data_IF_449385785405
#
_entry.id   IF_449385785405
#
_cell.length_a   1.000
_cell.length_b   1.000
_cell.length_c   1.000
_cell.angle_alpha   90.00
_cell.angle_beta   90.00
_cell.angle_gamma   90.00
#
_symmetry.space_group_name_H-M   'P 1'
#
loop_
_entity.id
_entity.type
_entity.pdbx_description
1 polymer ?
#
# COMPACT_ATOMS: atom_id res chain seq x y z
N UNK A 1 5.26 -9.42 13.31
CA UNK A 1 4.91 -8.13 12.43
C UNK A 1 5.16 -7.01 13.98
N UNK A 2 5.72 -5.78 13.46
CA UNK A 2 5.95 -4.98 14.35
C UNK A 2 4.55 -4.10 14.77
N UNK A 3 4.43 -3.50 16.27
CA UNK A 3 3.38 -3.03 16.43
C UNK A 3 3.18 -1.54 15.39
N UNK A 4 2.30 -1.95 14.82
CA UNK A 4 1.42 -0.45 14.20
C UNK A 4 1.32 1.11 14.52
N UNK A 5 1.71 1.50 14.03
CA UNK A 5 1.21 3.26 14.09
C UNK A 5 -0.49 3.31 13.93
N UNK A 6 -0.83 4.40 15.23
CA UNK A 6 -2.36 4.49 15.58
C UNK A 6 -3.23 4.82 14.13
N UNK A 7 -3.64 4.35 13.59
CA UNK A 7 -4.66 4.28 12.35
C UNK A 7 -5.42 5.19 12.46
N UNK A 8 -5.77 6.36 10.91
CA UNK A 8 -6.86 7.22 11.48
C UNK A 8 -7.96 6.54 10.49
N UNK A 9 -8.74 5.50 10.73
CA UNK A 9 -9.56 5.01 9.99
C UNK A 9 -10.38 5.99 8.90
N UNK A 10 -10.69 5.75 7.70
CA UNK A 10 -12.26 6.58 7.08
C UNK A 10 -13.44 6.22 7.80
N UNK A 11 -14.03 7.48 7.71
CA UNK A 11 -15.30 8.19 8.90
C UNK A 11 -16.67 7.02 7.89
N UNK A 12 -15.99 6.52 6.94
CA UNK A 12 -17.25 5.51 6.60
C UNK A 12 -16.31 3.84 6.04
N UNK A 13 -17.06 2.69 6.75
CA UNK A 13 -16.14 1.67 6.72
C UNK A 13 -15.49 1.38 5.12
N UNK A 14 -16.58 1.57 4.36
CA UNK A 14 -16.59 1.40 2.94
C UNK A 14 -15.58 2.66 2.36
N UNK A 15 -14.68 3.36 3.03
CA UNK A 15 -14.05 4.19 2.55
C UNK A 15 -12.38 3.96 2.13
N UNK A 16 -12.05 4.45 1.13
CA UNK A 16 -10.94 3.95 0.24
C UNK A 16 -9.69 4.23 0.82
N UNK A 17 -9.30 5.71 1.94
CA UNK A 17 -8.57 6.79 2.38
C UNK A 17 -8.44 6.30 3.88
N UNK A 18 -7.26 6.21 4.39
CA UNK A 18 -7.10 5.89 5.76
C UNK A 18 -5.61 7.07 6.04
N UNK A 19 -5.18 7.86 7.38
CA UNK A 19 -4.07 8.28 7.35
C UNK A 19 -3.19 7.53 8.66
N UNK A 20 -2.04 7.98 8.99
CA UNK A 20 -1.20 7.69 10.25
C UNK A 20 -0.48 8.71 10.16
N UNK A 21 0.60 8.95 11.26
CA UNK A 21 1.38 9.88 11.79
C UNK A 21 2.23 8.49 12.23
N UNK A 22 3.65 9.01 11.93
CA UNK A 22 4.83 8.19 12.31
C UNK A 22 5.46 8.89 13.79
N UNK A 23 5.91 8.10 14.15
CA UNK A 23 7.40 8.59 15.38
C UNK A 23 7.95 9.85 15.05
N UNK A 24 8.67 9.79 14.20
CA UNK A 24 8.96 11.30 13.08
C UNK A 24 8.27 12.11 12.80
N UNK A 25 6.88 12.39 13.34
CA UNK A 25 5.47 13.29 12.79
C UNK A 25 5.88 13.10 11.19
N UNK A 26 5.91 12.28 10.57
CA UNK A 26 5.73 12.32 9.04
C UNK A 26 4.30 11.35 8.89
N UNK A 27 3.21 12.47 7.88
CA UNK A 27 2.01 11.95 7.62
C UNK A 27 2.05 11.49 6.44
N UNK A 28 1.30 9.69 6.69
CA UNK A 28 0.91 9.30 5.42
C UNK A 28 -0.27 8.97 4.87
N UNK A 29 -0.49 8.56 3.50
CA UNK A 29 -1.74 8.06 3.26
C UNK A 29 -1.91 6.91 2.66
N UNK A 30 -2.73 6.26 2.81
CA UNK A 30 -3.03 5.03 2.24
C UNK A 30 -4.42 5.03 1.49
N UNK A 31 -4.58 5.33 0.19
CA UNK A 31 -5.68 5.11 -1.03
C UNK A 31 -5.81 4.12 -1.60
N UNK A 32 -7.01 3.25 -1.61
CA UNK A 32 -7.73 2.61 -2.41
C UNK A 32 -8.61 2.93 -2.96
N UNK A 33 -8.79 2.75 -4.55
CA UNK A 33 -9.90 3.11 -5.45
C UNK A 33 -9.88 1.96 -6.52
N UNK A 34 -11.12 1.59 -6.98
CA UNK A 34 -11.79 0.87 -7.55
C UNK A 34 -11.68 1.25 -9.35
N UNK A 35 -11.42 0.29 -9.69
CA UNK A 35 -10.90 0.62 -11.30
C UNK A 35 -12.67 0.91 -11.74
N UNK A 36 -12.54 1.74 -12.58
CA UNK A 36 -14.30 2.14 -12.74
C UNK A 36 -14.63 0.99 -14.35
N UNK A 37 -13.99 0.29 -14.94
CA UNK A 37 -14.46 -0.96 -15.25
C UNK A 37 -14.23 -2.64 -14.75
N UNK A 38 -13.93 -2.27 -13.49
CA UNK A 38 -13.72 -3.22 -12.94
C UNK A 38 -14.16 -3.19 -11.32
N UNK A 39 -15.35 -2.90 -11.24
CA UNK A 39 -15.63 -2.61 -9.29
C UNK A 39 -14.77 -3.86 -8.46
N UNK A 40 -14.36 -4.77 -8.62
CA UNK A 40 -13.90 -6.41 -8.20
C UNK A 40 -12.06 -6.02 -8.11
N UNK A 41 -11.91 -5.01 -8.84
CA UNK A 41 -10.43 -4.51 -8.75
C UNK A 41 -10.09 -3.26 -7.96
N UNK A 42 -9.26 -3.53 -7.14
CA UNK A 42 -8.74 -2.60 -6.18
C UNK A 42 -7.48 -2.17 -6.43
N UNK A 43 -7.09 -0.87 -7.01
CA UNK A 43 -5.79 -0.52 -7.03
C UNK A 43 -5.10 0.50 -5.71
N UNK A 44 -4.25 0.01 -5.37
CA UNK A 44 -3.33 1.05 -4.03
C UNK A 44 -2.19 1.56 -3.94
N UNK A 45 -2.65 3.10 -3.43
CA UNK A 45 -1.38 4.08 -3.61
C UNK A 45 -1.45 4.56 -2.28
N UNK A 46 -0.01 5.06 -1.68
CA UNK A 46 0.69 5.53 -0.66
C UNK A 46 1.44 6.06 -0.75
N UNK A 47 1.12 7.25 -0.06
CA UNK A 47 2.31 8.52 0.09
C UNK A 47 2.55 8.63 1.60
N UNK A 48 3.56 9.93 1.33
CA UNK A 48 3.47 11.34 2.43
C UNK A 48 2.46 12.34 1.95
N UNK A 49 2.00 12.74 2.47
CA UNK A 49 1.50 13.92 3.20
C UNK A 49 1.50 15.70 3.51
N UNK A 50 3.14 15.33 3.69
CA UNK A 50 3.51 16.73 4.41
C UNK A 50 3.50 17.63 3.71
N UNK A 51 3.67 18.96 3.49
CA UNK A 51 3.38 20.04 2.62
C UNK A 51 5.00 20.06 2.79
N UNK A 52 5.96 19.67 3.58
CA UNK A 52 7.76 19.50 3.47
C UNK A 52 8.17 18.91 1.92
N UNK A 53 7.08 18.08 2.13
CA UNK A 53 7.08 17.04 0.51
C UNK A 53 6.60 17.40 -0.54
N UNK A 54 6.40 18.51 -0.72
CA UNK A 54 5.42 19.07 -1.81
C UNK A 54 4.36 18.13 -2.39
N UNK A 55 3.60 17.24 -1.62
CA UNK A 55 2.23 16.14 -1.98
C UNK A 55 3.40 15.20 -2.42
N UNK A 56 4.51 14.73 -2.56
CA UNK A 56 4.97 13.73 -3.39
C UNK A 56 4.44 11.94 -2.66
N UNK A 57 3.85 11.70 -3.56
CA UNK A 57 3.73 9.97 -3.30
C UNK A 57 5.04 9.66 -2.66
N UNK A 58 5.38 9.05 -1.84
CA UNK A 58 6.18 8.01 -1.70
C UNK A 58 8.04 8.36 -1.47
N UNK A 59 8.12 9.64 -0.21
CA UNK A 59 9.13 9.83 0.20
C UNK A 59 9.54 8.77 1.08
N UNK A 60 10.41 7.66 1.06
CA UNK A 60 10.67 6.57 2.08
C UNK A 60 11.67 7.69 2.85
N UNK A 61 11.21 8.26 3.87
CA UNK A 61 12.28 9.12 4.68
C UNK A 61 12.85 7.89 5.47
N UNK A 62 14.46 7.87 5.48
CA UNK A 62 15.30 6.91 5.90
C UNK A 62 15.34 7.18 7.13
N UNK A 63 14.28 7.95 8.26
CA UNK A 63 14.43 7.80 9.64
C UNK A 63 13.91 6.23 10.67
N UNK A 64 14.58 5.36 9.88
CA UNK A 64 14.57 3.81 10.36
C UNK A 64 13.59 2.93 10.77
N UNK A 65 11.99 4.08 10.43
CA UNK A 65 10.83 3.71 10.57
C UNK A 65 9.81 2.46 9.69
N UNK A 66 10.68 2.37 8.25
CA UNK A 66 10.02 1.92 7.13
C UNK A 66 9.65 0.55 7.64
N UNK A 67 10.06 -0.37 8.33
CA UNK A 67 9.42 -1.44 8.42
C UNK A 67 8.19 -1.11 9.26
N UNK A 68 7.74 -0.44 10.21
CA UNK A 68 6.94 0.01 11.08
C UNK A 68 5.84 0.46 10.42
N UNK A 69 5.95 1.48 9.03
CA UNK A 69 5.54 1.75 8.23
C UNK A 69 4.81 0.59 7.15
N UNK A 70 5.43 0.03 6.79
CA UNK A 70 4.79 -1.45 6.21
C UNK A 70 4.31 -2.21 7.08
N UNK A 71 4.38 -2.02 8.57
CA UNK A 71 3.68 -3.05 9.31
C UNK A 71 2.15 -2.89 8.90
N UNK A 72 2.00 -1.20 9.52
CA UNK A 72 0.80 -0.40 9.53
C UNK A 72 -0.04 -0.42 8.27
N UNK A 73 0.78 0.10 7.00
CA UNK A 73 0.06 -0.24 5.82
C UNK A 73 -0.52 -1.78 5.58
N UNK A 74 0.26 -2.93 5.87
CA UNK A 74 -0.38 -4.16 5.68
C UNK A 74 -1.66 -4.25 7.04
N UNK A 75 -1.64 -3.91 8.26
CA UNK A 75 -2.68 -3.77 9.19
C UNK A 75 -3.99 -2.94 8.71
N UNK A 76 -3.45 -2.03 7.32
CA UNK A 76 -4.64 -0.86 6.80
C UNK A 76 -5.40 -2.17 6.03
N UNK A 77 -4.66 -2.29 4.89
CA UNK A 77 -4.86 -3.65 3.93
C UNK A 77 -5.69 -4.76 4.50
N UNK A 78 -5.13 -5.30 5.75
CA UNK A 78 -6.18 -6.85 5.96
C UNK A 78 -7.42 -6.00 6.23
N UNK A 79 -8.09 -4.56 7.32
CA UNK A 79 -8.89 -4.35 7.39
C UNK A 79 -10.06 -3.93 5.92
N UNK A 80 -9.07 -3.13 5.09
CA UNK A 80 -10.03 -2.95 3.98
C UNK A 80 -10.28 -4.22 3.01
N UNK A 81 -9.42 -5.03 3.02
CA UNK A 81 -10.08 -6.60 2.57
C UNK A 81 -10.87 -7.45 3.31
N UNK A 82 -10.98 -7.03 4.31
CA UNK A 82 -12.73 -7.48 5.83
C UNK A 82 -13.58 -7.06 5.37
N UNK A 83 -13.72 -5.38 4.84
CA UNK A 83 -14.65 -4.17 4.84
C UNK A 83 -15.30 -4.29 3.39
N UNK A 84 -14.39 -5.38 2.45
CA UNK A 84 -14.69 -5.76 1.26
C UNK A 84 -14.17 -7.06 0.37
N UNK A 85 -15.26 -7.80 1.41
CA UNK A 85 -15.20 -9.21 0.93
C UNK A 85 -15.03 -9.61 -0.80
N UNK A 86 -16.09 -8.82 -1.28
CA UNK A 86 -16.53 -9.37 -2.93
C UNK A 86 -14.50 -8.66 -3.66
N UNK A 87 -14.09 -8.33 -3.79
CA UNK A 87 -12.80 -7.56 -4.00
C UNK A 87 -11.97 -8.76 -4.23
N UNK A 88 -11.60 -8.89 -5.70
CA UNK A 88 -10.94 -10.32 -5.75
C UNK A 88 -9.76 -10.16 -6.83
N UNK A 89 -9.37 -8.54 -7.01
CA UNK A 89 -8.06 -8.14 -7.74
C UNK A 89 -7.52 -7.37 -7.00
N UNK A 90 -6.29 -7.16 -6.27
CA UNK A 90 -5.62 -6.24 -5.93
C UNK A 90 -4.41 -5.65 -6.45
N UNK A 91 -3.64 -4.52 -6.73
CA UNK A 91 -3.08 -4.21 -7.72
C UNK A 91 -1.87 -3.14 -6.80
N UNK A 92 -0.53 -3.07 -6.71
CA UNK A 92 0.48 -2.15 -6.21
C UNK A 92 0.58 -1.81 -7.47
N UNK A 93 1.05 -0.52 -7.52
CA UNK A 93 2.01 0.02 -7.98
C UNK A 93 3.23 0.65 -7.86
N UNK A 94 3.85 -0.04 -7.95
CA UNK A 94 5.84 0.52 -7.44
C UNK A 94 6.23 2.03 -8.43
N UNK A 95 6.31 3.05 -7.75
CA UNK A 95 6.89 4.21 -8.89
C UNK A 95 8.72 4.11 -8.53
N UNK A 96 9.23 4.16 -9.74
CA UNK A 96 10.97 4.47 -9.99
C UNK A 96 11.18 5.29 -8.34
N UNK A 97 12.27 5.56 -7.82
CA UNK A 97 13.14 6.49 -7.58
C UNK A 97 13.96 6.96 -8.58
N UNK A 98 14.34 8.08 -8.02
CA UNK A 98 15.36 8.75 -9.28
C UNK A 98 16.42 7.91 -9.65
N UNK A 99 17.11 6.69 -9.60
CA UNK A 99 18.11 5.90 -9.68
C UNK A 99 17.52 4.53 -9.98
N UNK A 100 16.31 4.57 -10.38
CA UNK A 100 15.56 3.03 -10.62
C UNK A 100 15.32 3.14 -11.94
N UNK A 101 15.03 2.39 -12.59
CA UNK A 101 14.32 1.77 -14.05
C UNK A 101 12.93 2.24 -13.66
N UNK A 102 12.54 2.98 -14.77
CA UNK A 102 11.18 3.26 -14.24
C UNK A 102 10.20 2.20 -14.75
N UNK A 103 10.45 1.16 -15.40
CA UNK A 103 9.92 -0.18 -15.67
C UNK A 103 9.86 -1.36 -14.98
N UNK A 104 11.20 -0.84 -13.68
CA UNK A 104 11.31 -2.07 -12.96
C UNK A 104 11.64 -1.34 -11.45
N UNK A 105 10.86 -0.41 -10.95
CA UNK A 105 11.30 -0.29 -9.33
C UNK A 105 11.15 -1.40 -8.65
N UNK A 106 13.00 -1.82 -7.93
CA UNK A 106 13.30 -3.11 -7.58
C UNK A 106 12.69 -3.01 -5.99
N UNK A 107 13.16 -1.79 -5.59
CA UNK A 107 13.58 -1.85 -3.91
C UNK A 107 12.13 -1.78 -3.49
N UNK A 108 11.28 -0.88 -3.83
CA UNK A 108 10.01 -0.57 -3.18
C UNK A 108 8.90 -1.90 -3.55
N UNK A 109 9.03 -2.72 -4.81
CA UNK A 109 8.48 -3.34 -5.06
C UNK A 109 9.03 -4.83 -4.44
N UNK A 110 10.33 -4.92 -4.42
CA UNK A 110 10.45 -5.85 -3.15
C UNK A 110 10.54 -5.78 -2.12
N UNK A 111 10.28 -4.67 -1.18
CA UNK A 111 9.97 -4.37 0.05
C UNK A 111 8.38 -4.77 0.05
N UNK A 112 7.61 -3.99 -0.60
CA UNK A 112 5.92 -4.96 -0.90
C UNK A 112 5.82 -6.57 -1.05
N UNK A 113 6.55 -7.15 -1.90
CA UNK A 113 6.52 -8.28 -1.97
C UNK A 113 6.90 -9.46 -0.99
N UNK A 114 7.52 -8.46 -0.05
CA UNK A 114 7.69 -9.05 1.41
C UNK A 114 6.42 -9.19 2.37
N UNK A 115 5.31 -8.59 2.10
CA UNK A 115 4.27 -8.52 3.17
C UNK A 115 3.71 -8.84 2.58
N UNK A 116 2.86 -9.28 1.38
CA UNK A 116 2.43 -9.99 0.54
C UNK A 116 1.54 -11.69 1.48
N UNK A 117 2.86 -12.62 1.77
CA UNK A 117 1.98 -13.39 2.76
C UNK A 117 1.21 -13.18 3.97
N UNK A 118 1.42 -12.11 4.55
CA UNK A 118 0.57 -11.84 5.75
C UNK A 118 -0.32 -11.28 5.32
N UNK A 119 -1.16 -10.51 4.24
CA UNK A 119 -1.83 -10.34 3.87
C UNK A 119 -2.96 -11.38 3.02
N UNK A 120 -2.35 -12.13 1.92
CA UNK A 120 -2.70 -13.45 1.19
C UNK A 120 -2.13 -14.67 1.58
N UNK A 121 -3.02 -15.80 1.48
CA UNK A 121 -2.91 -17.25 1.50
C UNK A 121 -3.03 -17.54 -0.03
N UNK A 122 -2.84 -18.94 0.02
CA UNK A 122 -2.28 -19.56 -1.31
C UNK A 122 -3.51 -19.68 -2.33
N UNK A 123 -4.39 -19.23 -1.82
CA UNK A 123 -5.62 -19.37 -3.08
C UNK A 123 -5.58 -18.20 -3.84
N UNK A 124 -4.72 -17.24 -3.35
CA UNK A 124 -4.69 -16.09 -4.66
C UNK A 124 -3.34 -16.53 -5.27
N UNK A 125 -3.05 -15.77 -6.45
CA UNK A 125 -2.26 -15.69 -7.21
C UNK A 125 -1.72 -14.57 -7.44
N UNK A 126 0.10 -14.16 -7.25
CA UNK A 126 0.63 -13.27 -7.43
C UNK A 126 0.75 -13.36 -8.73
N UNK A 127 0.94 -12.05 -9.62
CA UNK A 127 1.59 -11.64 -11.07
C UNK A 127 2.43 -10.29 -10.78
N UNK A 128 3.49 -10.52 -11.48
CA UNK A 128 4.37 -8.96 -11.65
C UNK A 128 4.41 -8.58 -13.31
N UNK A 129 4.34 -7.35 -13.18
CA UNK A 129 3.85 -6.96 -14.89
C UNK A 129 4.60 -5.49 -14.86
N UNK A 130 6.11 -5.44 -15.10
CA UNK A 130 6.69 -4.57 -15.31
C UNK A 130 6.74 -3.86 -13.48
N UNK A 131 6.26 -2.42 -13.24
CA UNK A 131 6.07 -1.95 -12.48
C UNK A 131 5.19 -2.11 -11.32
N UNK A 132 4.46 -3.47 -11.88
CA UNK A 132 2.50 -3.75 -11.09
C UNK A 132 3.03 -4.89 -10.43
N UNK A 133 2.34 -5.05 -9.67
CA UNK A 133 2.14 -6.33 -8.61
C UNK A 133 0.68 -6.33 -8.69
N UNK A 134 0.26 -7.64 -9.50
CA UNK A 134 -1.39 -7.87 -9.36
C UNK A 134 -1.69 -9.18 -8.36
N UNK A 135 -2.09 -9.03 -7.59
CA UNK A 135 -2.57 -10.30 -6.49
C UNK A 135 -4.48 -10.52 -6.79
N UNK A 136 -4.68 -11.78 -7.22
CA UNK A 136 -6.18 -12.56 -7.85
C UNK A 136 -6.43 -13.41 -7.20
N UNK A 137 -7.65 -13.66 -6.62
CA UNK A 137 -7.56 -15.01 -6.52
C UNK A 137 -8.18 -16.24 -7.68
N UNK A 138 -7.33 -16.82 -7.23
CA UNK A 138 -7.39 -18.31 -8.15
C UNK A 138 -8.72 -18.74 -8.89
#
# INVERSE_FOLDING_TARGET
MLKPFKINYPLIKTGGVYTFISDSGIDYEVRFARKKNNLLHATIAFGVINDEFDGEEYVMTNKHEAYKVMSTIVKIFINYKQEHPNINTFEFVGEPTADENAEFPKKRLTLYQRYLPEIFDKSWKQTVKGNRVIISIK
#
